data_IF_938755945152
#
_entry.id   IF_938755945152
#
_cell.length_a   1.000
_cell.length_b   1.000
_cell.length_c   1.000
_cell.angle_alpha   90.00
_cell.angle_beta   90.00
_cell.angle_gamma   90.00
#
_symmetry.space_group_name_H-M   'P 1'
#
loop_
_entity.id
_entity.type
_entity.pdbx_description
1 polymer ?
#
# COMPACT_ATOMS: atom_id res chain seq x y z
N UNK A 1 10.67 -11.64 25.45
CA UNK A 1 11.23 -10.54 24.64
C UNK A 1 13.06 -10.04 25.69
N UNK A 2 13.52 -9.89 24.53
CA UNK A 2 15.40 -9.98 24.32
C UNK A 2 15.55 -8.75 23.56
N UNK A 3 15.80 -7.49 23.63
CA UNK A 3 16.80 -6.59 22.65
C UNK A 3 17.20 -6.98 22.69
N UNK A 4 18.24 -7.28 21.22
CA UNK A 4 19.74 -7.00 20.40
C UNK A 4 20.76 -6.49 21.12
N UNK A 5 21.77 -7.26 22.00
CA UNK A 5 22.72 -6.11 22.45
C UNK A 5 23.66 -5.72 21.05
N UNK A 6 24.28 -4.44 21.22
CA UNK A 6 25.21 -3.44 20.56
C UNK A 6 26.41 -4.11 20.06
N UNK A 7 26.81 -5.26 20.14
CA UNK A 7 28.55 -6.07 19.57
C UNK A 7 27.21 -6.62 18.62
N UNK A 8 27.81 -6.84 17.00
CA UNK A 8 27.12 -7.34 16.12
C UNK A 8 27.46 -8.78 15.98
N UNK A 9 27.56 -9.72 17.04
CA UNK A 9 27.25 -11.55 16.71
C UNK A 9 25.40 -11.19 17.28
N UNK A 10 25.01 -12.07 16.08
CA UNK A 10 24.14 -12.48 15.81
C UNK A 10 23.45 -13.74 16.79
N UNK A 11 22.28 -13.82 17.20
CA UNK A 11 22.60 -15.02 18.50
C UNK A 11 22.83 -16.17 17.30
N UNK A 12 23.11 -17.49 18.15
CA UNK A 12 23.86 -18.82 17.42
C UNK A 12 22.68 -19.17 16.74
N UNK A 13 23.11 -19.83 15.64
CA UNK A 13 21.78 -20.08 14.46
C UNK A 13 21.67 -19.19 13.16
N UNK A 14 22.08 -17.68 13.29
CA UNK A 14 21.83 -17.29 12.22
C UNK A 14 23.23 -16.95 11.26
N UNK A 15 24.36 -18.07 11.57
CA UNK A 15 25.04 -18.14 10.69
C UNK A 15 25.36 -18.46 8.40
N UNK A 16 24.10 -17.91 8.59
CA UNK A 16 23.77 -17.91 6.98
C UNK A 16 23.57 -16.26 6.89
N UNK A 17 23.59 -15.49 7.61
CA UNK A 17 22.72 -14.19 7.90
C UNK A 17 23.95 -13.27 8.01
N UNK A 18 24.75 -12.70 6.57
CA UNK A 18 25.75 -11.74 6.95
C UNK A 18 25.07 -10.41 6.59
N UNK A 19 25.41 -9.66 7.63
CA UNK A 19 24.66 -7.93 7.80
C UNK A 19 26.15 -7.72 7.43
N UNK A 20 25.52 -6.36 6.83
CA UNK A 20 26.57 -5.30 6.37
C UNK A 20 26.71 -4.60 7.79
N UNK A 21 27.65 -4.01 8.49
CA UNK A 21 27.87 -3.44 9.74
C UNK A 21 26.96 -2.08 10.01
N UNK A 22 26.02 -1.40 9.16
CA UNK A 22 25.27 -1.14 9.20
C UNK A 22 23.48 -1.35 9.20
N UNK A 23 23.53 -2.83 8.87
CA UNK A 23 22.95 -3.34 8.81
C UNK A 23 22.04 -3.99 9.97
N UNK A 24 20.69 -3.34 10.59
CA UNK A 24 20.41 -3.76 11.54
C UNK A 24 19.13 -4.96 11.36
N UNK A 25 18.68 -5.84 12.63
CA UNK A 25 17.93 -6.75 12.53
C UNK A 25 16.67 -6.13 13.84
N UNK A 26 16.00 -5.78 12.43
CA UNK A 26 14.57 -5.33 13.48
C UNK A 26 13.40 -6.11 13.87
N UNK A 27 13.62 -7.69 12.92
CA UNK A 27 12.29 -8.22 12.91
C UNK A 27 12.91 -10.09 12.89
N UNK A 28 12.41 -11.00 13.91
CA UNK A 28 12.99 -12.29 13.38
C UNK A 28 11.49 -12.79 13.79
N UNK A 29 11.34 -14.13 12.74
CA UNK A 29 9.95 -15.12 12.88
C UNK A 29 10.57 -16.20 12.34
N UNK A 30 9.14 -17.19 12.99
CA UNK A 30 9.69 -18.01 12.49
C UNK A 30 8.28 -18.61 12.06
N UNK A 31 7.74 -19.67 11.07
CA UNK A 31 5.83 -20.07 10.74
C UNK A 31 5.24 -20.50 12.37
N UNK A 32 4.22 -19.86 12.21
CA UNK A 32 3.52 -19.64 13.68
C UNK A 32 2.89 -21.62 13.94
N UNK A 33 3.36 -21.93 15.44
CA UNK A 33 2.43 -23.09 15.34
C UNK A 33 1.37 -23.76 14.86
N UNK A 34 0.30 -22.96 15.01
CA UNK A 34 -1.03 -22.94 14.50
C UNK A 34 -1.39 -23.54 13.55
N UNK A 35 0.38 -23.18 12.03
CA UNK A 35 -0.55 -23.38 10.58
C UNK A 35 -0.06 -24.78 10.59
N UNK A 36 0.17 -25.81 11.20
CA UNK A 36 0.57 -27.04 11.46
C UNK A 36 -1.07 -27.74 11.95
N UNK A 37 -2.01 -26.81 12.19
CA UNK A 37 -3.74 -27.13 12.48
C UNK A 37 -4.35 -27.76 11.36
N UNK A 38 -4.10 -27.19 9.91
CA UNK A 38 -5.33 -28.30 8.52
C UNK A 38 -4.59 -28.89 8.55
N UNK A 39 -3.18 -29.50 8.33
CA UNK A 39 -2.04 -30.28 7.97
C UNK A 39 -2.74 -31.47 9.30
N UNK A 40 -2.43 -31.23 10.53
CA UNK A 40 -3.42 -32.23 11.82
C UNK A 40 -4.78 -32.93 11.34
N UNK A 41 -5.76 -31.43 11.32
CA UNK A 41 -6.88 -31.78 10.66
C UNK A 41 -7.47 -33.03 9.72
N UNK A 42 -6.37 -32.26 8.69
CA UNK A 42 -6.00 -33.96 7.49
C UNK A 42 -5.49 -34.84 7.33
N UNK A 43 -4.65 -34.35 8.11
CA UNK A 43 -3.58 -35.83 8.40
C UNK A 43 -4.04 -36.83 9.22
N UNK A 44 -4.13 -36.55 10.12
CA UNK A 44 -5.26 -37.56 11.16
C UNK A 44 -6.01 -38.51 10.67
N UNK A 45 -7.29 -38.26 9.87
CA UNK A 45 -8.24 -39.31 9.15
C UNK A 45 -7.18 -39.97 8.26
N UNK A 46 -6.26 -39.12 7.39
CA UNK A 46 -5.83 -40.25 6.45
C UNK A 46 -4.22 -40.99 7.10
N UNK A 47 -3.98 -40.73 8.18
CA UNK A 47 -2.63 -41.33 9.21
C UNK A 47 -3.09 -42.74 8.91
N UNK A 48 -4.10 -43.55 8.74
CA UNK A 48 -4.99 -44.46 8.38
C UNK A 48 -3.65 -45.25 7.15
N UNK A 49 -3.67 -44.58 6.14
CA UNK A 49 -3.59 -45.32 5.16
C UNK A 49 -1.96 -44.81 5.02
N UNK A 50 -1.20 -44.42 5.95
CA UNK A 50 0.20 -43.53 5.55
C UNK A 50 0.35 -42.45 5.08
N UNK A 51 -0.32 -41.86 4.55
CA UNK A 51 -0.51 -40.50 3.61
C UNK A 51 -0.57 -39.87 4.97
N UNK A 52 -1.33 -39.23 5.59
CA UNK A 52 -1.75 -38.48 7.05
C UNK A 52 -0.23 -38.02 7.41
N UNK A 53 0.33 -39.33 7.89
CA UNK A 53 1.67 -38.85 8.49
C UNK A 53 2.64 -38.26 7.53
N UNK A 54 2.57 -38.60 6.18
CA UNK A 54 3.62 -37.69 5.96
C UNK A 54 3.43 -36.39 5.51
N UNK A 55 1.92 -36.03 5.28
CA UNK A 55 1.27 -33.98 5.42
C UNK A 55 2.01 -34.10 6.87
N UNK A 56 1.63 -34.27 7.67
CA UNK A 56 2.05 -33.98 9.23
C UNK A 56 3.37 -34.00 9.37
N UNK A 57 4.58 -34.81 8.48
CA UNK A 57 5.32 -34.85 8.64
C UNK A 57 6.50 -33.91 7.88
N UNK A 58 5.65 -33.14 6.76
CA UNK A 58 5.81 -32.58 5.51
C UNK A 58 5.72 -31.42 6.26
N UNK A 59 4.47 -31.21 6.90
CA UNK A 59 4.31 -29.68 7.76
C UNK A 59 5.28 -29.08 8.49
N UNK A 60 4.91 -30.29 9.89
CA UNK A 60 6.32 -30.03 10.82
C UNK A 60 7.84 -29.88 10.24
N UNK A 61 8.39 -30.56 9.31
CA UNK A 61 9.59 -30.28 8.45
C UNK A 61 9.76 -28.88 8.33
N UNK A 62 8.71 -28.24 7.19
CA UNK A 62 8.69 -26.73 6.72
C UNK A 62 8.57 -25.89 7.69
N UNK A 63 7.81 -26.29 9.06
CA UNK A 63 7.77 -25.37 9.40
C UNK A 63 9.38 -25.26 10.69
N UNK A 64 10.56 -26.13 10.82
CA UNK A 64 11.29 -26.21 12.21
C UNK A 64 12.52 -25.80 11.01
N UNK A 65 12.10 -25.95 9.26
CA UNK A 65 13.39 -25.46 8.83
C UNK A 65 13.34 -24.25 7.92
N UNK A 66 12.09 -23.15 8.62
CA UNK A 66 12.07 -21.90 7.91
C UNK A 66 12.44 -20.77 8.39
N UNK A 67 12.50 -20.17 8.53
CA UNK A 67 13.66 -18.49 9.06
C UNK A 67 12.96 -17.18 8.28
N UNK A 68 12.37 -16.65 8.94
CA UNK A 68 12.29 -15.03 8.24
C UNK A 68 12.98 -13.94 8.98
N UNK A 69 14.00 -13.08 8.39
CA UNK A 69 13.97 -11.75 8.91
C UNK A 69 13.90 -10.82 7.98
N UNK A 70 13.87 -9.83 8.81
CA UNK A 70 13.12 -8.22 8.28
C UNK A 70 14.61 -7.21 9.05
N UNK A 71 15.36 -6.25 8.39
CA UNK A 71 16.37 -6.20 8.48
C UNK A 71 15.96 -4.11 8.04
N UNK A 72 17.12 -3.39 8.64
CA UNK A 72 17.02 -1.79 7.93
C UNK A 72 16.76 -2.16 6.44
N UNK A 73 17.42 -2.96 5.56
CA UNK A 73 17.87 -2.94 4.44
C UNK A 73 17.39 -3.85 3.03
N UNK A 74 16.55 -4.94 4.18
CA UNK A 74 16.37 -5.76 3.04
C UNK A 74 15.49 -7.23 4.08
N UNK A 75 14.55 -7.70 3.01
CA UNK A 75 13.50 -8.88 3.79
C UNK A 75 14.57 -10.17 3.54
N UNK A 76 14.69 -11.15 4.36
CA UNK A 76 15.61 -12.75 4.31
C UNK A 76 14.43 -13.66 4.65
N UNK A 77 14.55 -14.63 3.72
CA UNK A 77 14.09 -16.00 3.52
C UNK A 77 14.95 -16.85 3.87
N UNK A 78 15.22 -17.75 4.70
CA UNK A 78 15.67 -19.16 4.82
C UNK A 78 14.85 -20.25 4.79
N UNK A 79 14.91 -20.97 3.81
CA UNK A 79 14.24 -22.58 3.62
C UNK A 79 14.89 -23.67 3.18
N UNK A 80 14.80 -25.13 4.08
CA UNK A 80 14.87 -25.94 3.87
C UNK A 80 16.01 -27.17 5.17
N UNK A 81 15.64 -28.41 4.51
CA UNK A 81 16.26 -29.37 5.65
C UNK A 81 17.33 -30.21 5.64
N UNK A 82 17.92 -30.13 3.81
CA UNK A 82 19.16 -31.24 3.75
C UNK A 82 19.98 -30.15 3.13
N UNK A 83 18.97 -29.01 2.13
CA UNK A 83 20.11 -27.98 1.85
C UNK A 83 19.07 -26.51 2.18
N UNK A 84 20.07 -25.87 2.62
CA UNK A 84 19.58 -24.19 2.72
C UNK A 84 19.58 -23.89 1.48
N UNK A 85 18.47 -23.11 1.13
CA UNK A 85 17.98 -21.90 0.41
C UNK A 85 17.79 -20.70 1.20
N UNK A 86 18.57 -19.40 1.17
CA UNK A 86 18.49 -18.65 1.18
C UNK A 86 17.91 -17.56 -0.03
N UNK A 87 16.80 -16.51 0.59
CA UNK A 87 16.61 -15.64 -0.21
C UNK A 87 16.39 -13.79 0.22
N UNK A 88 17.10 -13.50 -0.52
CA UNK A 88 17.26 -11.64 0.07
C UNK A 88 16.73 -10.88 -0.79
N UNK A 89 15.58 -9.92 -0.61
CA UNK A 89 15.26 -8.88 -0.79
C UNK A 89 15.27 -7.98 -0.51
N UNK A 90 15.95 -6.59 -0.97
CA UNK A 90 16.21 -5.10 -0.70
C UNK A 90 14.81 -4.50 -0.86
N UNK A 91 14.27 -3.49 0.13
CA UNK A 91 13.48 -2.79 0.18
C UNK A 91 13.35 -2.28 -1.08
N UNK A 92 14.40 -1.59 -1.85
CA UNK A 92 13.98 -0.38 -2.70
C UNK A 92 13.94 -1.48 -4.15
N UNK A 93 13.62 -3.09 -3.83
CA UNK A 93 13.02 -4.13 -5.04
C UNK A 93 11.44 -3.78 -4.85
N UNK A 94 11.13 -3.30 -3.49
CA UNK A 94 10.11 -4.28 -3.13
C UNK A 94 8.87 -3.05 -4.24
N UNK A 95 7.82 -3.70 -4.20
CA UNK A 95 6.79 -2.85 -5.21
C UNK A 95 5.48 -2.64 -4.38
N UNK A 96 5.01 -3.82 -3.70
CA UNK A 96 3.83 -4.38 -3.99
C UNK A 96 3.79 -5.37 -2.69
N UNK A 97 3.37 -4.86 -1.53
CA UNK A 97 3.02 -6.31 -0.40
C UNK A 97 2.11 -6.33 -0.12
N UNK A 98 1.25 -7.84 -0.15
CA UNK A 98 -0.07 -8.19 0.04
C UNK A 98 -0.34 -8.98 1.26
N UNK A 99 -1.07 -9.24 2.11
CA UNK A 99 -1.29 -10.43 2.98
C UNK A 99 -2.54 -11.36 2.79
N UNK A 100 -2.16 -12.29 3.08
CA UNK A 100 -3.60 -13.18 3.05
C UNK A 100 -3.80 -13.97 4.48
N UNK A 101 -5.13 -14.59 4.82
CA UNK A 101 -5.19 -15.44 5.61
C UNK A 101 -6.30 -16.18 5.02
N UNK A 102 -6.19 -17.74 5.51
CA UNK A 102 -7.16 -18.55 5.08
C UNK A 102 -8.33 -19.02 6.83
N UNK A 103 -8.88 -19.33 6.38
CA UNK A 103 -10.03 -19.70 7.47
C UNK A 103 -9.24 -19.94 9.22
N UNK A 104 -8.01 -20.95 9.12
CA UNK A 104 -7.99 -21.12 9.98
C UNK A 104 -6.65 -20.27 10.20
N UNK A 105 -5.91 -19.36 9.71
CA UNK A 105 -5.09 -17.95 9.51
C UNK A 105 -6.04 -17.10 10.42
N UNK A 106 -7.08 -16.78 10.51
CA UNK A 106 -8.14 -15.68 10.69
C UNK A 106 -8.30 -16.42 12.28
N UNK A 107 -8.67 -17.62 12.39
CA UNK A 107 -8.88 -17.54 13.46
C UNK A 107 -7.72 -17.92 14.36
N UNK A 108 -7.12 -18.15 14.14
CA UNK A 108 -5.47 -18.24 14.77
C UNK A 108 -4.32 -17.07 14.90
N UNK A 109 -4.98 -16.02 14.26
CA UNK A 109 -3.89 -14.95 13.96
C UNK A 109 -2.58 -15.31 13.18
N UNK A 110 -2.60 -16.21 12.60
CA UNK A 110 -1.57 -15.73 11.68
C UNK A 110 -1.99 -16.37 9.94
N UNK A 111 -1.15 -15.77 9.08
CA UNK A 111 -0.99 -15.94 7.67
C UNK A 111 0.18 -15.55 6.76
N UNK A 112 -0.03 -15.47 5.28
CA UNK A 112 0.94 -15.07 4.45
C UNK A 112 1.47 -13.62 4.00
N UNK A 113 2.52 -13.38 4.31
CA UNK A 113 3.01 -11.85 3.56
C UNK A 113 3.61 -12.09 2.27
N UNK A 114 2.83 -11.74 0.91
CA UNK A 114 3.69 -11.83 -0.62
C UNK A 114 3.96 -10.87 -0.75
N UNK A 115 5.63 -10.67 -1.28
CA UNK A 115 6.41 -9.35 -1.28
C UNK A 115 6.44 -9.63 -3.01
N UNK A 116 6.21 -8.71 -3.83
CA UNK A 116 6.77 -8.76 -5.31
C UNK A 116 7.56 -7.48 -5.29
N UNK A 117 8.35 -7.64 -6.51
CA UNK A 117 9.64 -6.97 -6.74
C UNK A 117 9.96 -6.50 -8.09
N UNK A 118 10.06 -5.37 -8.77
CA UNK A 118 10.31 -5.20 -9.59
C UNK A 118 11.30 -5.83 -10.89
N UNK A 119 10.74 -5.72 -11.74
CA UNK A 119 11.15 -7.04 -12.58
C UNK A 119 10.94 -8.50 -12.69
N UNK A 120 9.84 -8.47 -11.46
CA UNK A 120 9.75 -10.26 -11.26
C UNK A 120 8.47 -10.49 -11.89
N UNK A 121 8.11 -11.95 -12.10
CA UNK A 121 6.36 -11.79 -13.02
C UNK A 121 5.82 -13.03 -11.36
N UNK A 122 5.82 -12.29 -10.50
CA UNK A 122 4.81 -12.42 -9.49
C UNK A 122 5.26 -12.44 -7.98
N UNK A 123 5.13 -13.04 -6.81
CA UNK A 123 5.58 -13.16 -5.65
C UNK A 123 7.44 -13.49 -5.58
N UNK A 124 7.94 -12.41 -5.43
CA UNK A 124 9.48 -13.20 -5.41
C UNK A 124 9.90 -13.26 -3.89
N UNK A 125 9.36 -13.20 -2.97
CA UNK A 125 9.16 -13.38 -1.84
C UNK A 125 7.62 -13.62 -1.11
N UNK A 126 8.08 -14.80 -0.03
CA UNK A 126 6.68 -14.87 0.97
C UNK A 126 7.08 -15.42 2.19
N UNK A 127 6.42 -14.59 3.64
CA UNK A 127 6.98 -14.88 4.46
C UNK A 127 5.39 -16.04 5.19
N UNK A 128 5.63 -17.03 4.88
CA UNK A 128 4.41 -17.93 5.31
C UNK A 128 3.75 -18.32 6.74
N UNK A 129 2.56 -18.34 7.10
CA UNK A 129 2.32 -18.67 8.47
C UNK A 129 3.00 -17.58 9.48
N UNK A 130 3.14 -16.31 9.29
CA UNK A 130 3.81 -15.43 9.98
C UNK A 130 2.53 -15.21 11.13
N UNK A 131 3.11 -14.73 12.33
CA UNK A 131 2.14 -14.38 13.30
C UNK A 131 1.49 -12.91 12.92
N UNK A 132 0.56 -12.32 13.01
CA UNK A 132 -0.27 -11.02 12.54
C UNK A 132 0.44 -10.70 11.22
N UNK A 133 0.05 -10.63 10.42
CA UNK A 133 0.51 -10.69 8.86
C UNK A 133 0.40 -9.25 8.38
N UNK A 134 -0.83 -8.86 8.86
CA UNK A 134 -0.89 -7.18 9.05
C UNK A 134 0.08 -6.56 9.85
N UNK A 135 0.53 -6.61 11.04
CA UNK A 135 1.37 -6.41 11.73
C UNK A 135 2.83 -5.91 10.66
N UNK A 136 3.24 -7.22 10.31
CA UNK A 136 4.19 -7.73 9.65
C UNK A 136 4.37 -6.92 7.70
N UNK A 137 3.11 -6.25 7.57
CA UNK A 137 3.26 -5.90 5.98
C UNK A 137 3.16 -4.26 6.63
N UNK A 138 2.67 -3.90 7.43
CA UNK A 138 2.85 -2.29 8.49
C UNK A 138 4.44 -2.41 8.00
N UNK A 139 4.82 -3.29 8.98
CA UNK A 139 6.25 -3.19 9.36
C UNK A 139 7.21 -2.87 8.04
N UNK A 140 7.20 -3.61 7.13
CA UNK A 140 7.59 -3.49 6.35
C UNK A 140 7.32 -2.59 4.83
N UNK A 141 6.05 -2.10 4.89
CA UNK A 141 5.76 -0.78 4.35
C UNK A 141 6.39 0.67 4.84
N UNK A 142 6.20 0.46 6.47
CA UNK A 142 6.70 1.39 6.89
C UNK A 142 8.17 1.47 6.72
N UNK A 143 9.30 0.63 6.34
CA UNK A 143 10.71 0.69 6.16
C UNK A 143 10.95 0.72 4.35
N UNK A 144 10.36 0.57 3.67
CA UNK A 144 10.12 0.81 2.54
C UNK A 144 9.94 2.55 1.82
N UNK A 145 8.80 3.53 3.27
CA UNK A 145 8.54 4.76 3.29
C UNK A 145 10.10 5.15 3.72
N UNK A 146 10.32 4.85 4.46
CA UNK A 146 12.17 5.61 6.00
C UNK A 146 12.50 5.61 4.67
N UNK A 147 13.01 4.56 3.46
CA UNK A 147 14.09 4.63 2.40
C UNK A 147 14.14 5.68 1.11
N UNK A 148 12.35 5.97 1.20
CA UNK A 148 12.05 6.68 0.01
C UNK A 148 11.08 7.92 0.49
N UNK A 149 11.67 8.94 1.34
CA UNK A 149 11.01 9.89 1.82
C UNK A 149 10.93 11.02 0.63
N UNK A 150 11.36 10.79 -0.68
CA UNK A 150 10.83 12.05 -1.79
C UNK A 150 9.49 12.00 -2.57
N UNK A 151 9.43 10.26 -1.99
CA UNK A 151 8.28 9.37 -3.03
C UNK A 151 6.97 9.59 -2.29
N UNK A 152 6.97 10.57 -1.04
CA UNK A 152 5.27 10.65 -0.81
C UNK A 152 5.14 12.43 -0.95
N UNK A 153 6.28 13.44 -1.51
CA UNK A 153 5.92 14.84 -1.49
C UNK A 153 5.76 15.11 -2.85
N UNK A 154 5.55 14.02 -3.89
CA UNK A 154 4.74 14.57 -5.03
C UNK A 154 3.39 14.73 -4.94
N UNK A 155 2.70 13.81 -4.30
CA UNK A 155 1.04 14.00 -4.10
C UNK A 155 0.78 14.97 -3.55
N UNK A 156 1.23 15.52 -2.29
CA UNK A 156 0.67 17.01 -1.63
C UNK A 156 0.71 18.48 -2.70
N UNK A 157 1.45 18.51 -3.41
CA UNK A 157 1.63 19.73 -4.06
C UNK A 157 0.55 20.06 -4.89
N UNK A 158 0.44 18.75 -5.79
CA UNK A 158 -0.24 18.72 -6.71
C UNK A 158 -1.82 18.43 -6.14
N UNK A 159 -2.34 17.83 -5.13
CA UNK A 159 -4.11 17.99 -5.07
C UNK A 159 -4.52 19.47 -4.31
N UNK A 160 -3.78 20.40 -3.93
CA UNK A 160 -3.99 21.63 -3.22
C UNK A 160 -4.03 22.41 -4.21
N UNK A 161 -3.03 22.34 -5.29
CA UNK A 161 -2.72 23.19 -6.24
C UNK A 161 -3.99 23.01 -7.24
N UNK A 162 -4.67 21.91 -7.53
CA UNK A 162 -5.38 21.51 -8.27
C UNK A 162 -6.96 21.88 -8.06
N UNK A 163 -7.12 21.80 -6.42
CA UNK A 163 -8.59 22.46 -5.82
C UNK A 163 -8.12 23.62 -5.78
N UNK A 164 -7.27 24.30 -5.80
CA UNK A 164 -7.62 26.15 -5.73
C UNK A 164 -7.72 26.38 -7.37
N UNK A 165 -7.12 25.51 -8.35
CA UNK A 165 -7.56 25.78 -9.92
C UNK A 165 -8.84 25.35 -10.25
N UNK A 166 -9.52 24.27 -9.21
CA UNK A 166 -10.68 23.55 -9.74
C UNK A 166 -11.81 25.18 -9.20
N UNK A 167 -11.31 25.39 -7.68
CA UNK A 167 -12.38 26.22 -6.99
C UNK A 167 -12.73 28.07 -7.80
N UNK A 168 -11.15 28.50 -8.86
CA UNK A 168 -11.19 29.52 -9.50
C UNK A 168 -11.71 29.35 -10.76
N UNK A 169 -12.13 27.98 -11.08
CA UNK A 169 -12.85 27.93 -12.08
C UNK A 169 -14.64 28.14 -12.15
N UNK A 170 -15.14 27.20 -10.63
CA UNK A 170 -16.14 27.48 -10.36
C UNK A 170 -17.19 29.02 -9.71
N UNK A 171 -15.81 29.69 -9.41
CA UNK A 171 -16.26 30.83 -9.18
C UNK A 171 -16.36 31.85 -10.09
N UNK A 172 -15.34 31.26 -11.30
CA UNK A 172 -15.80 32.00 -12.82
C UNK A 172 -16.91 31.88 -13.42
N UNK A 173 -17.43 30.49 -13.03
CA UNK A 173 -19.13 30.11 -13.58
C UNK A 173 -20.07 30.70 -13.43
N UNK A 174 -20.09 30.85 -11.31
CA UNK A 174 -20.60 31.31 -10.74
C UNK A 174 -20.96 32.57 -11.26
N UNK A 175 -20.19 33.23 -11.29
CA UNK A 175 -20.37 34.85 -11.76
C UNK A 175 -20.79 35.47 -12.98
N UNK A 176 -20.46 34.60 -13.87
CA UNK A 176 -21.60 34.44 -15.46
C UNK A 176 -22.67 33.81 -15.04
N UNK A 177 -23.22 33.00 -14.32
CA UNK A 177 -24.35 32.58 -14.02
C UNK A 177 -25.18 34.08 -13.61
N UNK A 178 -24.71 34.53 -12.58
CA UNK A 178 -25.31 35.41 -11.61
C UNK A 178 -24.80 36.75 -12.61
N UNK A 179 -24.22 37.28 -13.40
CA UNK A 179 -24.46 37.93 -14.00
C UNK A 179 -25.95 38.72 -14.91
N UNK A 180 -26.25 37.62 -15.69
CA UNK A 180 -27.44 37.43 -16.64
C UNK A 180 -28.88 37.16 -15.56
N UNK A 181 -28.62 37.33 -14.86
CA UNK A 181 -29.76 37.41 -13.34
C UNK A 181 -29.90 39.10 -12.05
N UNK A 182 -29.43 39.98 -13.23
CA UNK A 182 -30.03 41.46 -13.09
C UNK A 182 -31.61 42.05 -13.67
N UNK A 183 -32.64 42.46 -12.86
CA UNK A 183 -34.08 42.28 -13.03
C UNK A 183 -34.30 43.66 -13.86
N UNK A 184 -35.27 43.63 -15.06
CA UNK A 184 -35.84 44.30 -15.75
C UNK A 184 -36.56 45.55 -14.84
N UNK A 185 -35.83 46.73 -14.61
CA UNK A 185 -36.77 47.78 -14.06
C UNK A 185 -37.62 48.43 -14.85
N UNK A 186 -39.01 47.95 -15.07
CA UNK A 186 -39.64 48.56 -15.99
C UNK A 186 -40.39 50.06 -14.89
N UNK A 187 -40.07 51.35 -15.70
CA UNK A 187 -40.34 52.62 -14.88
C UNK A 187 -41.34 52.89 -15.40
N UNK A 188 -42.72 52.99 -15.07
CA UNK A 188 -44.04 53.95 -15.81
C UNK A 188 -44.13 54.70 -14.86
N UNK A 189 -43.82 56.03 -15.41
CA UNK A 189 -43.86 57.40 -14.77
C UNK A 189 -44.25 58.36 -15.82
N UNK A 190 -45.47 58.41 -16.18
CA UNK A 190 -46.45 59.74 -16.48
C UNK A 190 -45.46 61.22 -16.72
N UNK A 191 -46.12 61.52 -17.97
CA UNK A 191 -46.61 62.77 -18.29
C UNK A 191 -45.66 63.61 -19.21
N UNK A 192 -46.57 64.10 -20.26
CA UNK A 192 -46.80 65.69 -20.91
C UNK A 192 -45.91 66.06 -21.25
N UNK A 193 -46.40 66.66 -23.33
CA UNK A 193 -46.44 67.94 -23.39
C UNK A 193 -46.10 67.91 -24.76
N UNK A 194 -46.36 67.52 -25.77
CA UNK A 194 -47.50 68.62 -26.59
C UNK A 194 -46.60 69.27 -27.88
N UNK A 195 -47.46 69.45 -28.89
CA UNK A 195 -46.87 70.65 -30.35
C UNK A 195 -46.14 69.51 -31.63
N UNK A 196 -46.94 69.24 -32.25
CA UNK A 196 -46.62 69.39 -33.77
C UNK A 196 -45.95 70.60 -34.37
N UNK A 197 -45.06 70.17 -35.57
CA UNK A 197 -44.85 70.62 -36.89
C UNK A 197 -43.69 70.19 -37.55
N UNK A 198 -44.07 69.69 -38.64
CA UNK A 198 -44.59 69.35 -39.81
C UNK A 198 -43.44 70.67 -40.80
N UNK A 199 -42.50 70.05 -41.55
CA UNK A 199 -41.80 70.41 -42.56
C UNK A 199 -40.17 70.28 -43.05
N UNK A 200 -40.19 69.40 -43.82
CA UNK A 200 -40.26 69.85 -45.85
C UNK A 200 -38.77 70.25 -46.16
N UNK A 201 -38.66 70.06 -47.34
CA UNK A 201 -37.29 70.25 -47.89
C UNK A 201 -35.88 69.11 -47.43
N UNK A 202 -35.34 68.63 -48.68
CA UNK A 202 -34.51 69.10 -49.93
C UNK A 202 -33.70 70.23 -49.76
N UNK A 203 -32.91 70.44 -50.29
CA UNK A 203 -31.52 69.58 -50.92
C UNK A 203 -30.37 69.56 -51.49
N UNK A 204 -29.43 69.16 -52.44
CA UNK A 204 -28.75 69.84 -52.75
C UNK A 204 -26.91 70.03 -51.77
N UNK A 205 -25.59 69.68 -52.91
CA UNK A 205 -25.18 69.42 -54.11
C UNK A 205 -23.75 68.98 -54.13
N UNK A 206 -23.40 68.29 -55.03
CA UNK A 206 -22.12 67.96 -55.34
C UNK A 206 -21.22 69.23 -55.14
#
# INVERSE_FOLDING_TARGET
MSSPSADGELPDGFDWLSLDPEEEVIWIGKPHSMSLVPALVVGVPLSLVLIGLAIIASAYLSRENTEYVITTEALYKKRGVVSRDVKRVGFEKVQDTSYSQDFFGTQFGYGSVDISTAGGSGVELSFDSVADPKRIQELVNERIRARDPRGDAGDGESKADVLDDVLAELRAIRAAVEGDAAPATRDDGIAHDATTETGSSAADEE
#
